data_IF_435724655953
#
_entry.id   IF_435724655953
#
_cell.length_a   1.000
_cell.length_b   1.000
_cell.length_c   1.000
_cell.angle_alpha   90.00
_cell.angle_beta   90.00
_cell.angle_gamma   90.00
#
_symmetry.space_group_name_H-M   'P 1'
#
loop_
_entity.id
_entity.type
_entity.pdbx_description
1 polymer ?
#
# COMPACT_ATOMS: atom_id res chain seq x y z
N UNK A 1 10.39 26.92 -33.11
CA UNK A 1 10.56 26.24 -31.07
C UNK A 1 10.61 24.84 -31.95
N UNK A 2 11.68 24.32 -30.93
CA UNK A 2 12.13 22.72 -31.86
C UNK A 2 10.54 21.85 -30.92
N UNK A 3 9.91 21.08 -31.23
CA UNK A 3 8.90 20.51 -30.89
C UNK A 3 9.73 18.80 -30.67
N UNK A 4 10.54 19.10 -29.29
CA UNK A 4 11.01 17.40 -29.17
C UNK A 4 10.39 16.15 -28.98
N UNK A 5 10.31 15.73 -29.95
CA UNK A 5 9.69 14.07 -30.25
C UNK A 5 9.67 13.23 -28.90
N UNK A 6 8.70 12.80 -28.16
CA UNK A 6 8.73 11.88 -27.41
C UNK A 6 9.80 10.10 -27.88
N UNK A 7 10.69 10.59 -27.11
CA UNK A 7 11.72 9.45 -27.30
C UNK A 7 10.58 8.06 -26.99
N UNK A 8 11.07 6.88 -27.85
CA UNK A 8 10.29 5.99 -27.43
C UNK A 8 9.96 5.53 -26.19
N UNK A 9 8.92 5.77 -26.15
CA UNK A 9 8.41 5.00 -24.46
C UNK A 9 8.92 4.26 -24.16
N UNK A 10 8.91 4.58 -22.72
CA UNK A 10 9.72 3.56 -21.74
C UNK A 10 8.64 2.20 -21.64
N UNK A 11 8.77 1.21 -21.52
CA UNK A 11 8.49 -0.07 -21.92
C UNK A 11 8.06 -0.16 -21.08
N UNK A 12 6.44 -0.18 -20.44
CA UNK A 12 5.80 -0.68 -19.38
C UNK A 12 7.00 -2.10 -18.64
N UNK A 13 7.05 -1.70 -17.46
CA UNK A 13 7.71 -2.33 -16.35
C UNK A 13 7.26 -3.80 -16.99
N UNK A 14 7.69 -4.79 -16.26
CA UNK A 14 7.58 -6.28 -16.55
C UNK A 14 5.63 -6.24 -16.22
N UNK A 15 4.88 -6.96 -17.05
CA UNK A 15 3.40 -7.27 -16.51
C UNK A 15 3.60 -8.26 -15.68
N UNK A 16 3.48 -7.54 -14.34
CA UNK A 16 3.51 -8.08 -13.06
C UNK A 16 2.24 -8.84 -12.61
N UNK A 17 1.38 -9.11 -13.40
CA UNK A 17 -0.08 -9.09 -13.41
C UNK A 17 -0.74 -10.54 -12.24
N UNK A 18 -0.02 -11.23 -11.61
CA UNK A 18 -0.51 -12.53 -11.08
C UNK A 18 0.49 -13.26 -9.74
N UNK A 19 1.76 -12.92 -9.84
CA UNK A 19 2.52 -13.26 -8.63
C UNK A 19 2.96 -12.42 -7.73
N UNK A 20 2.29 -10.97 -7.17
CA UNK A 20 3.41 -10.22 -5.90
C UNK A 20 2.43 -10.54 -4.61
N UNK A 21 0.60 -10.57 -5.05
CA UNK A 21 -0.40 -10.58 -4.15
C UNK A 21 -0.81 -11.74 -3.22
N UNK A 22 -0.74 -11.45 -1.95
CA UNK A 22 -1.01 -13.15 -1.18
C UNK A 22 -1.68 -12.74 -0.32
N UNK A 23 -2.86 -13.84 0.07
CA UNK A 23 -3.48 -13.52 1.45
C UNK A 23 -3.49 -12.71 2.76
N UNK A 24 -3.86 -11.08 2.94
CA UNK A 24 -3.21 -10.90 4.11
C UNK A 24 -2.31 -9.27 3.61
N UNK A 25 -1.74 -9.37 2.68
CA UNK A 25 -0.68 -8.83 2.30
C UNK A 25 -1.12 -6.97 2.00
N UNK A 26 -1.96 -6.59 2.09
CA UNK A 26 -2.72 -5.58 2.36
C UNK A 26 -3.12 -5.03 4.13
N UNK A 27 -3.36 -6.38 5.04
CA UNK A 27 -3.61 -6.08 6.33
C UNK A 27 -2.24 -5.55 6.75
N UNK A 28 -1.93 -4.35 7.32
CA UNK A 28 -0.99 -3.87 8.38
C UNK A 28 -1.33 -4.02 9.63
N UNK A 29 -3.02 -4.52 9.99
CA UNK A 29 -3.73 -5.04 10.93
C UNK A 29 -4.22 -6.25 10.58
N UNK A 30 -4.79 -6.95 11.91
CA UNK A 30 -6.12 -8.05 11.47
C UNK A 30 -7.20 -6.47 11.65
N UNK A 31 -8.34 -7.52 11.31
CA UNK A 31 -9.52 -6.73 10.98
C UNK A 31 -10.38 -6.79 12.65
N UNK A 32 -9.63 -7.41 12.95
CA UNK A 32 -10.20 -7.38 14.96
C UNK A 32 -9.54 -6.62 15.80
N UNK A 33 -8.31 -6.03 15.13
CA UNK A 33 -7.88 -5.06 15.79
C UNK A 33 -8.20 -3.82 16.36
N UNK A 34 -8.43 -3.60 17.95
CA UNK A 34 -8.83 -2.53 18.09
C UNK A 34 -8.91 -1.21 17.30
N UNK A 35 -8.20 -0.83 17.04
CA UNK A 35 -8.03 0.25 16.48
C UNK A 35 -7.63 0.42 14.66
N UNK A 36 -8.16 -0.88 14.20
CA UNK A 36 -8.27 -1.53 12.66
C UNK A 36 -8.79 0.32 12.29
N UNK A 37 -8.92 0.72 10.74
CA UNK A 37 -9.38 1.17 10.15
C UNK A 37 -9.50 1.06 9.27
N UNK A 38 -10.23 1.10 7.93
CA UNK A 38 -9.99 0.82 6.74
C UNK A 38 -9.41 1.89 5.56
N UNK A 39 -8.32 1.54 4.56
CA UNK A 39 -7.66 2.69 4.06
C UNK A 39 -8.34 2.12 2.35
N UNK A 40 -8.54 3.01 2.02
CA UNK A 40 -9.37 2.78 0.50
C UNK A 40 -9.22 3.76 -0.66
N UNK A 41 -9.38 3.71 -1.91
CA UNK A 41 -9.42 4.89 -2.72
C UNK A 41 -9.17 3.86 -4.37
N UNK A 42 -9.30 4.84 -5.64
CA UNK A 42 -9.08 4.50 -6.67
C UNK A 42 -7.66 5.00 -7.48
N UNK A 43 -7.10 4.10 -8.23
CA UNK A 43 -5.95 4.80 -9.19
C UNK A 43 -6.79 5.35 -10.31
N UNK A 44 -6.45 6.58 -10.83
CA UNK A 44 -6.93 6.53 -12.05
C UNK A 44 -5.52 7.10 -13.03
N UNK A 45 -5.87 6.72 -14.29
CA UNK A 45 -4.88 7.57 -15.16
C UNK A 45 -4.99 8.60 -15.76
N UNK A 46 -3.87 9.35 -16.19
CA UNK A 46 -4.52 10.95 -17.44
C UNK A 46 -5.30 11.14 -17.64
N UNK A 47 -6.37 10.26 -18.25
CA UNK A 47 -7.78 10.61 -18.92
C UNK A 47 -9.11 10.09 -18.09
N UNK A 48 -8.35 9.87 -16.85
CA UNK A 48 -9.98 9.65 -15.61
C UNK A 48 -9.85 8.29 -15.54
N UNK A 49 -9.79 7.21 -16.28
CA UNK A 49 -9.74 6.05 -16.66
C UNK A 49 -9.34 5.32 -15.11
N UNK A 50 -10.12 4.00 -14.44
CA UNK A 50 -9.50 3.12 -13.22
C UNK A 50 -7.99 2.31 -13.79
N UNK A 51 -7.27 2.16 -12.90
CA UNK A 51 -6.02 1.75 -13.41
C UNK A 51 -6.14 0.48 -12.85
N UNK A 52 -6.25 -0.97 -13.63
CA UNK A 52 -6.67 -2.24 -13.04
C UNK A 52 -5.23 -3.17 -12.32
N UNK A 53 -4.05 -2.72 -12.85
CA UNK A 53 -2.78 -3.19 -12.72
C UNK A 53 -2.04 -2.69 -11.77
N UNK A 54 -1.81 -1.24 -11.52
CA UNK A 54 -1.58 -1.00 -10.32
C UNK A 54 -1.28 -1.65 -9.23
N UNK A 55 -0.29 -1.81 -8.24
CA UNK A 55 0.65 -2.08 -7.36
C UNK A 55 1.06 -1.24 -6.01
N UNK A 56 -0.12 -0.57 -5.04
CA UNK A 56 0.25 0.05 -4.28
C UNK A 56 1.31 -0.71 -2.92
N UNK A 57 1.73 0.17 -2.30
CA UNK A 57 2.66 -0.14 -1.34
C UNK A 57 2.83 0.86 -0.19
N UNK A 58 2.08 0.59 1.42
CA UNK A 58 1.99 1.20 2.00
C UNK A 58 3.17 0.99 3.45
N UNK A 59 3.88 1.62 3.90
CA UNK A 59 4.72 2.03 5.08
C UNK A 59 4.02 3.27 5.94
N UNK A 60 4.06 2.92 7.69
CA UNK A 60 3.82 3.90 8.31
C UNK A 60 4.15 3.55 9.50
N UNK A 61 3.88 4.55 11.18
CA UNK A 61 4.40 4.12 12.14
C UNK A 61 2.81 3.31 12.53
N UNK A 62 2.68 2.96 13.61
CA UNK A 62 1.79 2.42 14.23
C UNK A 62 1.15 3.80 15.44
N UNK A 63 0.05 3.79 15.80
CA UNK A 63 -1.06 4.35 16.46
C UNK A 63 -0.24 5.14 17.31
N UNK A 64 0.83 4.95 18.27
CA UNK A 64 1.48 5.66 18.72
C UNK A 64 3.48 5.95 18.28
N UNK A 65 3.12 6.52 17.09
CA UNK A 65 4.45 7.19 16.14
C UNK A 65 5.85 5.93 16.10
N UNK A 66 5.68 4.46 16.32
CA UNK A 66 6.42 3.56 16.83
C UNK A 66 6.79 3.14 15.26
N UNK A 67 8.08 3.20 14.40
CA UNK A 67 8.11 2.67 13.43
C UNK A 67 8.82 1.09 13.64
N UNK A 68 7.90 -0.24 13.26
CA UNK A 68 8.23 -1.21 13.00
C UNK A 68 10.06 -1.55 12.34
N UNK A 69 11.04 -2.02 13.31
CA UNK A 69 12.55 -1.94 12.80
C UNK A 69 12.53 -3.47 12.78
N UNK A 70 11.78 -4.59 13.15
CA UNK A 70 12.52 -6.10 13.11
C UNK A 70 11.81 -6.48 11.64
N UNK A 71 12.68 -7.64 11.25
CA UNK A 71 12.38 -8.44 10.05
C UNK A 71 11.35 -8.62 9.80
N UNK A 72 10.95 -9.73 11.19
CA UNK A 72 9.27 -9.94 11.54
C UNK A 72 8.37 -9.18 11.15
N UNK A 73 8.44 -8.09 10.64
CA UNK A 73 7.48 -7.76 10.56
C UNK A 73 7.01 -7.75 9.25
N UNK A 74 7.34 -8.46 8.29
CA UNK A 74 7.38 -8.80 6.83
C UNK A 74 6.76 -10.92 7.24
N UNK A 75 6.92 -10.73 8.64
CA UNK A 75 6.52 -12.71 8.64
C UNK A 75 5.37 -12.13 8.96
N UNK A 76 4.39 -12.78 8.27
CA UNK A 76 2.92 -12.93 8.44
C UNK A 76 2.47 -14.84 8.54
N UNK A 77 3.57 -14.87 10.20
CA UNK A 77 3.14 -16.79 10.14
C UNK A 77 2.78 -17.30 11.04
N UNK A 78 1.45 -17.68 10.82
CA UNK A 78 0.81 -18.56 11.78
C UNK A 78 -0.24 -17.56 12.32
N UNK A 79 -1.55 -17.91 12.41
CA UNK A 79 -2.60 -17.52 13.81
C UNK A 79 -3.01 -16.11 13.56
N UNK A 80 -3.08 -15.23 12.87
CA UNK A 80 -3.56 -13.66 12.91
C UNK A 80 -2.46 -12.68 12.98
N UNK A 81 -2.51 -11.43 12.58
CA UNK A 81 -1.96 -10.49 12.64
C UNK A 81 -2.24 -10.11 14.14
N UNK A 82 -1.30 -10.75 15.27
CA UNK A 82 -1.63 -9.48 16.41
C UNK A 82 -0.82 -8.83 16.61
N UNK A 83 -0.10 -7.89 16.07
CA UNK A 83 0.59 -7.11 15.96
C UNK A 83 0.80 -6.14 14.41
N UNK A 84 1.22 -5.13 14.73
CA UNK A 84 1.16 -4.27 13.80
C UNK A 84 2.34 -3.77 12.78
N UNK A 85 2.04 -4.20 11.73
CA UNK A 85 3.45 -4.67 10.64
C UNK A 85 4.07 -3.47 10.05
N UNK A 86 3.80 -1.86 9.96
CA UNK A 86 3.78 -1.61 9.23
C UNK A 86 4.54 -0.88 8.18
N UNK A 87 3.54 -2.36 7.43
CA UNK A 87 3.93 -2.52 5.79
C UNK A 87 2.64 -3.20 5.22
N UNK A 88 2.30 -2.49 3.81
CA UNK A 88 1.11 -3.70 3.61
C UNK A 88 1.39 -3.21 1.95
N UNK A 89 1.09 -4.04 1.33
CA UNK A 89 0.99 -4.30 -0.32
C UNK A 89 -0.72 -4.49 -0.54
N UNK A 90 -1.43 -3.17 -1.71
CA UNK A 90 -2.66 -3.79 -2.55
C UNK A 90 -2.54 -3.92 -3.76
N UNK A 91 -2.97 -4.56 -4.42
CA UNK A 91 -3.50 -4.53 -6.19
C UNK A 91 -4.49 -4.20 -6.43
N UNK A 92 -4.63 -3.39 -7.11
CA UNK A 92 -5.71 -3.17 -7.95
C UNK A 92 -6.98 -4.00 -8.20
N UNK A 93 -8.31 -3.66 -8.41
CA UNK A 93 -9.24 -4.45 -9.19
C UNK A 93 -9.33 -3.94 -10.70
N UNK A 94 -10.10 -4.75 -11.45
CA UNK A 94 -10.61 -3.98 -12.49
C UNK A 94 -11.11 -2.88 -12.86
N UNK A 95 -11.59 -2.06 -11.81
CA UNK A 95 -11.92 -0.48 -11.55
C UNK A 95 -10.95 0.76 -11.28
N UNK A 96 -9.95 0.06 -10.66
CA UNK A 96 -8.98 0.63 -10.39
C UNK A 96 -8.65 0.83 -8.69
N UNK A 97 -9.77 -0.29 -8.10
CA UNK A 97 -9.94 -0.01 -6.85
C UNK A 97 -8.85 -0.54 -5.87
N UNK A 98 -8.46 0.08 -4.72
CA UNK A 98 -7.43 -0.40 -3.60
C UNK A 98 -8.05 -0.64 -2.02
N UNK A 99 -7.57 -1.12 -1.45
CA UNK A 99 -7.87 -1.85 -0.05
C UNK A 99 -6.83 -1.84 1.34
N UNK A 100 -6.50 -1.31 2.51
CA UNK A 100 -5.53 -1.80 3.36
C UNK A 100 -6.69 -1.83 4.65
N UNK A 101 -5.78 -2.57 5.38
CA UNK A 101 -6.39 -2.72 6.62
C UNK A 101 -5.50 -1.66 7.87
N UNK A 102 -5.55 -0.53 8.48
CA UNK A 102 -4.22 -0.39 8.68
C UNK A 102 -4.93 0.19 10.31
N UNK A 103 -4.19 1.02 11.02
CA UNK A 103 -3.98 2.04 11.92
C UNK A 103 -3.85 3.42 11.58
N UNK A 104 -4.73 4.16 13.01
CA UNK A 104 -4.13 5.89 11.85
C UNK A 104 -2.54 5.83 12.60
N UNK A 105 -2.01 6.31 11.82
CA UNK A 105 -0.51 6.54 12.21
C UNK A 105 -0.58 8.13 13.32
N UNK A 106 0.33 7.55 14.28
CA UNK A 106 0.67 8.11 15.64
C UNK A 106 1.60 9.37 14.98
N UNK A 107 2.07 10.56 15.45
CA UNK A 107 2.95 11.22 15.15
C UNK A 107 4.62 10.85 15.22
N UNK A 108 4.94 10.91 14.45
CA UNK A 108 6.89 10.64 14.44
C UNK A 108 7.78 12.22 14.70
N UNK A 109 8.08 12.07 15.60
CA UNK A 109 9.19 13.05 16.00
C UNK A 109 8.32 14.83 15.88
N UNK A 110 6.97 14.70 16.23
CA UNK A 110 6.57 15.94 16.28
C UNK A 110 5.99 16.20 15.37
N UNK A 111 6.26 15.47 13.82
CA UNK A 111 5.51 16.04 12.78
C UNK A 111 4.33 15.27 12.37
N UNK A 112 3.87 16.04 11.85
CA UNK A 112 2.44 15.15 11.11
C UNK A 112 2.53 14.09 10.68
N UNK A 113 1.08 13.29 11.11
CA UNK A 113 1.45 11.20 10.62
C UNK A 113 1.64 11.61 9.25
N UNK A 114 1.31 12.48 8.38
CA UNK A 114 1.26 12.60 6.84
C UNK A 114 1.38 14.16 6.60
N UNK A 115 2.11 14.17 5.42
CA UNK A 115 2.63 15.24 4.90
C UNK A 115 2.10 15.32 3.31
#
# INVERSE_FOLDING_TARGET
MAELACTPGQTVGPFFGIALSYPGDSQLVADEHPDAIGLHGTVYDGAGAGVPDALLELWQADGAGRIPRQAGSLRRAGAGLAEFTGFGRAATDADGHYRFTTVAPGSVDGRAPFS
#
